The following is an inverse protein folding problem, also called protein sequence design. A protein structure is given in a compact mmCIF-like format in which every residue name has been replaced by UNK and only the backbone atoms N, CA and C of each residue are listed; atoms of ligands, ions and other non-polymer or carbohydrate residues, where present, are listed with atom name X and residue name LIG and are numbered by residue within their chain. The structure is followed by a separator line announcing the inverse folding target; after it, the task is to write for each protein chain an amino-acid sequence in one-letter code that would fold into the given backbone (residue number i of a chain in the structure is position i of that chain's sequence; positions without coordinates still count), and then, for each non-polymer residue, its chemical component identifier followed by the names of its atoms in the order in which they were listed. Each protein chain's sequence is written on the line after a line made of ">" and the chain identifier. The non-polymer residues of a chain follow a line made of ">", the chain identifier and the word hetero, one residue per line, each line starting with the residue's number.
data_IF_383190159476
#
_entry.id   IF_383190159476
#
_cell.length_a   1.000
_cell.length_b   1.000
_cell.length_c   1.000
_cell.angle_alpha   90.00
_cell.angle_beta   90.00
_cell.angle_gamma   90.00
#
_symmetry.space_group_name_H-M   'P 1'
#
loop_
_entity.id
_entity.type
_entity.pdbx_description
1 polymer ?
#
# COMPACT_ATOMS: atom_id res chain seq x y z
N UNK A 1 0.57 7.66 -0.25
CA UNK A 1 1.30 6.90 -0.58
C UNK A 1 2.60 7.45 -0.72
N UNK A 2 2.01 8.72 -1.67
CA UNK A 2 3.28 9.54 -2.14
C UNK A 2 4.39 10.47 -0.64
N UNK A 3 2.90 11.11 -0.37
CA UNK A 3 3.22 11.60 1.23
C UNK A 3 4.17 10.88 2.00
N UNK A 4 4.16 9.35 2.06
CA UNK A 4 5.17 8.78 2.41
C UNK A 4 6.67 8.44 2.03
N UNK A 5 6.31 9.20 0.28
CA UNK A 5 7.78 8.98 -0.21
C UNK A 5 8.61 10.02 0.37
N UNK A 6 8.11 11.43 1.16
CA UNK A 6 8.68 12.32 1.28
C UNK A 6 9.29 12.04 2.38
N UNK A 7 9.80 10.79 3.02
CA UNK A 7 10.33 10.19 4.02
C UNK A 7 11.47 8.88 3.96
N UNK A 8 10.65 8.16 2.69
CA UNK A 8 10.93 6.95 2.78
C UNK A 8 10.66 6.91 0.95
N UNK A 9 12.02 6.59 0.51
CA UNK A 9 11.90 6.51 -1.21
C UNK A 9 11.62 5.32 -1.89
N UNK A 10 11.91 4.33 -1.00
CA UNK A 10 11.54 3.07 -1.47
C UNK A 10 10.40 2.36 -1.02
N UNK A 11 9.73 1.07 -0.66
CA UNK A 11 8.29 0.59 -0.63
C UNK A 11 9.28 0.00 1.05
N UNK A 12 9.83 0.04 1.43
CA UNK A 12 10.75 -0.71 2.96
C UNK A 12 9.61 -1.25 3.49
N UNK A 13 9.86 -1.98 4.39
CA UNK A 13 9.33 -1.99 5.85
C UNK A 13 9.02 -0.90 6.63
N UNK A 14 9.99 0.35 6.76
CA UNK A 14 9.93 1.57 7.15
C UNK A 14 8.97 2.48 6.41
N UNK A 15 8.65 2.58 5.55
CA UNK A 15 7.78 2.94 4.31
C UNK A 15 5.94 2.22 4.71
N UNK A 16 6.17 1.25 4.75
CA UNK A 16 5.15 -0.20 5.32
C UNK A 16 4.43 1.12 6.48
N UNK A 17 5.28 0.99 7.40
CA UNK A 17 4.91 1.53 8.51
C UNK A 17 4.26 3.11 8.94
N UNK A 18 5.09 3.66 8.17
CA UNK A 18 4.64 5.01 8.06
C UNK A 18 2.97 5.13 6.99
N UNK A 19 2.69 4.24 5.88
CA UNK A 19 1.16 3.63 5.24
C UNK A 19 0.57 3.32 6.37
N UNK A 20 0.42 2.03 7.28
CA UNK A 20 0.13 1.72 7.85
C UNK A 20 -0.68 3.10 9.32
N UNK A 21 0.38 3.88 10.00
CA UNK A 21 0.32 5.14 10.72
C UNK A 21 -0.73 5.46 10.31
N UNK A 22 -1.30 5.87 9.28
CA UNK A 22 -2.25 6.68 8.63
C UNK A 22 -3.52 6.01 8.06
N UNK A 23 -3.36 4.59 7.30
CA UNK A 23 -4.29 3.62 7.04
C UNK A 23 -3.74 2.38 7.84
N UNK A 24 -4.28 2.26 8.92
CA UNK A 24 -4.26 1.03 9.46
C UNK A 24 -4.44 -0.98 8.72
N UNK A 25 -5.62 -0.40 7.76
CA UNK A 25 -6.38 -0.84 7.39
C UNK A 25 -5.85 -1.59 5.84
N UNK A 26 -4.49 -0.71 5.25
CA UNK A 26 -3.80 -0.90 4.22
C UNK A 26 -3.20 -2.05 3.83
N UNK A 27 -3.11 -3.32 4.26
CA UNK A 27 -3.11 -4.17 3.53
C UNK A 27 -4.20 -5.31 3.30
N UNK A 28 -5.62 -4.98 4.52
CA UNK A 28 -6.69 -5.62 3.46
C UNK A 28 -7.34 -5.11 2.53
N UNK A 29 -7.05 -3.87 2.00
CA UNK A 29 -7.27 -2.70 1.33
C UNK A 29 -6.56 -3.20 -0.13
N UNK A 30 -5.14 -3.45 -0.24
CA UNK A 30 -4.30 -3.89 -0.69
C UNK A 30 -4.59 -5.79 -1.65
N UNK A 31 -4.69 -6.32 -0.66
CA UNK A 31 -5.03 -7.66 -0.99
C UNK A 31 -6.74 -7.73 -1.63
N UNK A 32 -7.86 -7.01 -1.45
CA UNK A 32 -8.52 -6.52 -1.94
C UNK A 32 -8.47 -6.01 -3.78
N UNK A 33 -7.68 -5.46 -3.33
CA UNK A 33 -7.29 -4.72 -4.71
C UNK A 33 -6.63 -5.48 -5.78
N UNK A 34 -5.87 -6.57 -5.63
CA UNK A 34 -4.96 -7.89 -6.00
C UNK A 34 -5.52 -8.44 -6.44
N UNK A 35 -6.75 -8.70 -5.59
CA UNK A 35 -7.99 -9.87 -6.45
C UNK A 35 -8.81 -8.97 -7.44
N UNK A 36 -9.06 -7.96 -7.45
CA UNK A 36 -10.11 -7.19 -8.38
C UNK A 36 -9.00 -6.80 -9.63
N UNK A 37 -7.91 -6.72 -9.65
CA UNK A 37 -6.73 -6.96 -10.76
C UNK A 37 -6.50 -7.98 -10.95
N UNK A 38 -6.49 -9.19 -10.28
CA UNK A 38 -6.35 -10.50 -11.36
C UNK A 38 -8.23 -10.98 -11.94
N UNK A 39 -9.04 -10.41 -11.67
CA UNK A 39 -10.22 -10.46 -12.16
C UNK A 39 -10.86 -9.48 -13.20
N UNK A 40 -9.64 -8.82 -13.39
CA UNK A 40 -9.62 -7.75 -14.65
C UNK A 40 -8.67 -8.30 -15.60
N UNK A 41 -9.36 -9.27 -16.42
CA UNK A 41 -9.29 -10.16 -17.43
C UNK A 41 -9.61 -9.44 -18.47
N UNK A 42 -8.72 -8.35 -19.53
CA UNK A 42 -8.98 -7.80 -20.83
C UNK A 42 -8.81 -8.72 -21.95
#
# INVERSE_FOLDING_TARGET
>A
HELCHLRQLNHSSKFWALVKRTIPDYEERRTRLAKVRGSLVL
#
